data_IF_283663288129
#
_entry.id   IF_283663288129
#
_cell.length_a   1.000
_cell.length_b   1.000
_cell.length_c   1.000
_cell.angle_alpha   90.00
_cell.angle_beta   90.00
_cell.angle_gamma   90.00
#
_symmetry.space_group_name_H-M   'P 1'
#
loop_
_entity.id
_entity.type
_entity.pdbx_description
1 polymer ?
#
# COMPACT_ATOMS: atom_id res chain seq x y z
N UNK A 1 24.90 0.30 -7.08
CA UNK A 1 25.51 -0.48 -7.33
C UNK A 1 25.65 -1.26 -5.83
N UNK A 2 25.82 -2.52 -5.55
CA UNK A 2 25.85 -2.67 -4.03
C UNK A 2 27.39 -3.54 -4.24
N UNK A 3 28.64 -3.72 -3.40
CA UNK A 3 29.50 -4.26 -3.29
C UNK A 3 30.01 -4.68 -1.80
N UNK A 4 30.54 -6.18 -1.61
CA UNK A 4 30.60 -7.02 -0.39
C UNK A 4 31.77 -7.53 -0.52
N UNK A 5 33.20 -6.72 -0.05
CA UNK A 5 34.58 -7.31 0.92
C UNK A 5 34.82 -7.77 1.75
N UNK A 6 34.65 -9.01 1.28
CA UNK A 6 34.76 -10.10 2.96
C UNK A 6 33.37 -9.65 3.65
N UNK A 7 33.12 -9.68 4.20
CA UNK A 7 31.90 -9.17 5.64
C UNK A 7 31.81 -7.67 5.67
N UNK A 8 32.28 -6.88 4.67
CA UNK A 8 31.43 -5.71 4.51
C UNK A 8 31.01 -4.71 3.11
N UNK A 9 30.51 -4.30 3.74
CA UNK A 9 29.12 -3.70 2.25
C UNK A 9 29.47 -2.09 1.73
N UNK A 10 29.66 -1.76 0.91
CA UNK A 10 29.44 -0.40 0.21
C UNK A 10 28.30 -0.39 -1.02
N UNK A 11 27.86 0.54 -1.20
CA UNK A 11 26.86 1.05 -1.96
C UNK A 11 27.06 2.50 -2.46
N UNK A 12 27.34 1.99 -3.99
CA UNK A 12 27.03 4.06 -4.38
C UNK A 12 26.11 3.81 -5.91
N UNK A 13 25.30 5.09 -6.07
CA UNK A 13 24.68 4.78 -7.43
C UNK A 13 24.74 6.22 -8.00
N UNK A 14 24.51 6.13 -9.47
CA UNK A 14 24.68 7.49 -10.07
C UNK A 14 23.43 7.31 -11.32
N UNK A 15 22.99 8.58 -11.81
CA UNK A 15 21.82 8.57 -12.70
C UNK A 15 22.94 8.99 -14.11
N UNK A 16 23.92 8.84 -14.29
CA UNK A 16 25.16 8.88 -15.04
C UNK A 16 25.46 7.89 -15.25
N UNK A 17 25.11 7.05 -16.95
CA UNK A 17 25.49 5.80 -17.13
C UNK A 17 26.58 5.77 -18.11
N UNK A 18 27.52 6.35 -18.44
CA UNK A 18 28.80 7.09 -18.76
C UNK A 18 29.96 5.94 -18.42
N UNK A 19 30.42 5.45 -18.83
CA UNK A 19 31.62 4.06 -18.70
C UNK A 19 32.25 4.86 -17.81
N UNK A 20 32.40 6.10 -17.54
CA UNK A 20 33.54 6.68 -16.23
C UNK A 20 32.71 6.95 -15.07
N UNK A 21 31.77 7.41 -15.49
CA UNK A 21 30.55 7.32 -14.24
C UNK A 21 30.53 6.03 -13.66
N UNK A 22 30.31 4.97 -14.21
CA UNK A 22 30.01 3.61 -13.78
C UNK A 22 31.56 3.34 -13.23
N UNK A 23 32.49 3.59 -13.86
CA UNK A 23 33.94 3.21 -13.07
C UNK A 23 34.07 4.27 -11.74
N UNK A 24 33.82 5.24 -11.38
CA UNK A 24 33.86 6.29 -10.48
C UNK A 24 32.75 5.54 -9.11
N UNK A 25 31.43 4.52 -10.18
CA UNK A 25 30.32 4.26 -8.95
C UNK A 25 30.56 3.34 -8.08
N UNK A 26 31.57 2.17 -8.81
CA UNK A 26 32.51 0.66 -8.55
C UNK A 26 33.35 1.45 -7.45
N UNK A 27 34.65 2.22 -8.15
CA UNK A 27 35.22 2.84 -6.96
C UNK A 27 35.04 3.56 -5.65
N UNK A 28 33.71 4.24 -5.72
CA UNK A 28 33.00 4.89 -4.51
C UNK A 28 32.53 3.55 -3.54
N UNK A 29 31.88 2.59 -4.34
CA UNK A 29 31.25 1.43 -3.56
C UNK A 29 32.03 0.92 -3.02
N UNK A 30 33.08 0.59 -3.34
CA UNK A 30 34.56 -0.39 -2.99
C UNK A 30 35.39 0.10 -1.65
N UNK A 31 35.15 1.61 -1.82
CA UNK A 31 35.70 2.48 -1.03
C UNK A 31 35.34 2.56 0.57
N UNK A 32 33.98 2.67 0.46
CA UNK A 32 33.07 2.80 1.46
C UNK A 32 33.19 1.31 2.00
N UNK A 33 33.10 0.41 1.75
CA UNK A 33 33.24 -1.23 2.05
C UNK A 33 34.50 -1.59 2.60
N UNK A 34 35.82 -0.89 2.31
CA UNK A 34 36.84 -0.88 2.48
C UNK A 34 37.00 -0.22 4.17
N UNK A 35 36.17 0.50 4.71
CA UNK A 35 36.15 1.19 5.82
C UNK A 35 34.51 1.14 6.72
N UNK A 36 33.66 0.80 6.19
CA UNK A 36 32.31 0.08 6.84
C UNK A 36 33.12 -0.87 7.96
N UNK A 37 31.89 -1.14 8.90
CA UNK A 37 32.35 -2.04 10.13
C UNK A 37 31.96 -3.33 9.47
N UNK A 38 32.72 -4.41 9.72
CA UNK A 38 32.02 -5.74 8.89
C UNK A 38 31.01 -6.58 10.00
N UNK A 39 30.46 -6.62 9.11
CA UNK A 39 29.46 -7.68 9.83
C UNK A 39 29.31 -9.40 9.00
N UNK A 40 29.54 -10.41 9.78
CA UNK A 40 29.38 -11.71 9.60
C UNK A 40 28.20 -12.19 8.09
N UNK A 41 26.87 -11.50 8.52
CA UNK A 41 26.17 -11.57 7.99
C UNK A 41 25.71 -10.95 6.67
N UNK A 42 26.57 -10.14 6.29
CA UNK A 42 26.82 -9.42 5.00
C UNK A 42 27.03 -10.60 3.89
N UNK A 43 27.02 -10.01 2.54
CA UNK A 43 27.18 -11.04 1.77
C UNK A 43 25.79 -10.96 0.47
N UNK A 44 25.70 -11.37 -0.90
CA UNK A 44 25.14 -12.01 -1.83
C UNK A 44 24.09 -12.75 -1.02
N UNK A 45 22.44 -12.91 -1.85
CA UNK A 45 21.47 -14.17 -1.42
C UNK A 45 22.04 -15.41 -1.89
N UNK A 46 21.75 -16.36 -0.99
CA UNK A 46 22.07 -17.89 -1.62
C UNK A 46 21.89 -18.18 -3.01
N UNK A 47 22.80 -18.55 -3.69
CA UNK A 47 22.95 -18.56 -5.28
C UNK A 47 21.96 -19.66 -5.54
N UNK A 48 21.38 -20.50 -4.44
CA UNK A 48 20.34 -21.87 -5.17
C UNK A 48 18.99 -21.42 -4.97
N UNK A 49 18.33 -19.98 -4.47
CA UNK A 49 17.81 -19.07 -4.06
C UNK A 49 17.26 -18.09 -5.34
N UNK A 50 18.36 -18.19 -6.44
CA UNK A 50 18.02 -17.37 -7.55
C UNK A 50 16.63 -17.86 -8.40
N UNK A 51 16.16 -16.91 -9.09
CA UNK A 51 14.71 -17.06 -9.67
C UNK A 51 16.08 -17.68 -11.00
N UNK A 52 14.80 -18.63 -11.63
CA UNK A 52 15.52 -19.58 -12.74
C UNK A 52 14.57 -19.80 -14.03
N UNK A 53 13.32 -19.19 -13.60
CA UNK A 53 11.98 -19.41 -14.21
C UNK A 53 11.95 -17.78 -14.47
N UNK A 54 11.50 -17.46 -15.70
CA UNK A 54 11.22 -16.28 -16.08
C UNK A 54 9.97 -15.87 -17.02
N UNK A 55 9.03 -15.60 -16.35
CA UNK A 55 7.42 -15.90 -17.17
C UNK A 55 7.19 -13.89 -17.34
N UNK A 56 6.51 -13.90 -18.41
CA UNK A 56 5.57 -13.19 -18.73
C UNK A 56 4.48 -12.72 -17.84
N UNK A 57 4.71 -11.14 -17.09
CA UNK A 57 3.77 -11.31 -15.96
C UNK A 57 2.84 -10.20 -16.40
N UNK A 58 2.98 -9.78 -17.71
CA UNK A 58 2.20 -8.71 -18.94
C UNK A 58 2.21 -7.31 -17.78
N UNK A 59 3.51 -6.83 -17.56
CA UNK A 59 3.91 -5.89 -16.64
C UNK A 59 3.88 -4.22 -17.62
N UNK A 60 4.25 -4.52 -19.00
CA UNK A 60 4.64 -4.00 -19.96
C UNK A 60 3.30 -3.48 -21.12
N UNK A 61 2.62 -2.38 -20.83
CA UNK A 61 1.41 -2.27 -21.55
C UNK A 61 1.68 -1.05 -22.39
N UNK A 62 2.61 -0.24 -23.06
CA UNK A 62 2.97 1.26 -23.45
C UNK A 62 1.77 1.73 -23.91
N UNK A 63 1.54 2.86 -23.40
CA UNK A 63 0.17 4.07 -24.12
C UNK A 63 0.60 4.43 -25.24
N UNK A 64 0.54 4.35 -26.16
CA UNK A 64 0.83 5.09 -27.30
C UNK A 64 -0.23 6.53 -27.30
N UNK A 65 -0.16 7.72 -26.65
CA UNK A 65 -0.81 8.66 -26.36
C UNK A 65 0.03 9.87 -26.48
N UNK A 66 -0.82 10.92 -27.60
CA UNK A 66 -0.12 12.52 -27.44
C UNK A 66 -0.63 13.27 -26.28
N UNK A 67 0.66 14.01 -26.15
CA UNK A 67 0.35 14.84 -24.72
C UNK A 67 -1.16 15.71 -24.74
N UNK A 68 -1.29 16.11 -26.37
CA UNK A 68 -2.79 16.76 -26.43
C UNK A 68 -4.10 15.60 -25.87
N UNK A 69 -3.95 14.78 -26.10
CA UNK A 69 -5.06 13.72 -25.95
C UNK A 69 -4.57 13.42 -24.28
N UNK A 70 -3.90 13.13 -23.65
CA UNK A 70 -3.57 13.27 -21.92
C UNK A 70 -4.06 14.57 -21.76
N UNK A 71 -3.97 15.74 -22.41
CA UNK A 71 -4.37 17.05 -21.94
C UNK A 71 -5.94 16.96 -21.83
N UNK A 72 -6.69 16.71 -22.63
CA UNK A 72 -7.81 16.59 -23.06
C UNK A 72 -8.43 15.79 -22.63
N UNK A 73 -7.92 14.13 -21.89
CA UNK A 73 -8.48 13.91 -20.82
C UNK A 73 -8.53 14.17 -19.23
N UNK A 74 -7.31 15.01 -19.01
CA UNK A 74 -7.25 15.70 -17.68
C UNK A 74 -8.45 16.72 -17.58
N UNK A 75 -9.06 17.34 -18.85
CA UNK A 75 -9.81 18.59 -18.91
C UNK A 75 -11.03 17.74 -18.85
N UNK A 76 -11.52 16.64 -19.75
CA UNK A 76 -12.39 15.32 -19.34
C UNK A 76 -13.04 15.14 -17.69
N UNK A 77 -12.39 14.76 -17.63
CA UNK A 77 -11.80 14.27 -15.86
C UNK A 77 -12.28 15.52 -14.87
N UNK A 78 -11.87 16.85 -15.50
CA UNK A 78 -11.83 17.84 -14.21
C UNK A 78 -13.15 18.61 -14.25
N UNK A 79 -13.72 18.47 -16.23
CA UNK A 79 -14.99 19.41 -16.45
C UNK A 79 -16.19 18.37 -15.68
N UNK A 80 -16.13 16.66 -15.27
CA UNK A 80 -17.04 15.85 -14.69
C UNK A 80 -17.36 15.65 -13.49
N UNK A 81 -15.78 16.35 -12.96
CA UNK A 81 -16.00 16.89 -11.61
C UNK A 81 -16.66 18.15 -10.94
N UNK A 82 -16.76 18.85 -11.92
CA UNK A 82 -17.31 20.61 -11.40
C UNK A 82 -18.57 20.23 -11.94
N UNK A 83 -19.23 19.43 -13.15
CA UNK A 83 -20.54 19.39 -13.43
C UNK A 83 -21.37 18.57 -12.30
N UNK A 84 -20.84 18.53 -11.14
CA UNK A 84 -21.62 17.08 -10.09
C UNK A 84 -22.01 18.13 -9.77
N UNK A 85 -21.96 19.54 -9.06
CA UNK A 85 -22.71 20.48 -8.36
C UNK A 85 -22.31 21.96 -8.35
N UNK A 86 -23.19 23.02 -8.84
CA UNK A 86 -22.50 24.27 -8.47
C UNK A 86 -22.29 24.45 -6.85
N UNK A 87 -21.81 23.71 -6.18
CA UNK A 87 -20.98 23.70 -4.91
C UNK A 87 -19.75 23.34 -5.10
N UNK A 88 -19.30 22.72 -6.40
CA UNK A 88 -17.78 22.59 -6.19
C UNK A 88 -17.70 24.20 -6.81
N UNK A 89 -16.83 24.61 -6.23
CA UNK A 89 -16.61 26.02 -6.41
C UNK A 89 -14.96 25.88 -7.10
N UNK A 90 -14.11 25.39 -6.94
CA UNK A 90 -13.08 25.08 -7.69
C UNK A 90 -12.43 23.58 -7.55
N UNK A 91 -11.03 23.67 -8.37
CA UNK A 91 -10.14 22.56 -8.43
C UNK A 91 -8.95 22.72 -8.22
N UNK A 92 -8.55 21.92 -7.80
CA UNK A 92 -7.24 21.24 -7.81
C UNK A 92 -6.33 20.89 -9.07
N UNK A 93 -6.93 20.70 -9.36
CA UNK A 93 -6.41 20.34 -11.11
C UNK A 93 -6.95 18.81 -11.22
N UNK A 94 -7.20 18.56 -12.23
CA UNK A 94 -6.72 16.74 -13.00
C UNK A 94 -5.26 16.38 -13.34
N UNK A 95 -4.64 15.12 -13.31
CA UNK A 95 -3.82 14.70 -14.21
C UNK A 95 -4.13 13.83 -14.66
N UNK A 96 -3.30 13.50 -16.24
CA UNK A 96 -3.23 12.55 -16.76
C UNK A 96 -1.76 11.77 -16.40
N UNK A 97 -1.00 10.40 -16.33
CA UNK A 97 0.22 9.91 -16.63
C UNK A 97 0.75 8.89 -17.35
N UNK A 98 1.23 8.79 -17.84
CA UNK A 98 1.91 7.55 -18.62
C UNK A 98 3.68 7.43 -18.38
N UNK A 99 3.64 6.27 -17.86
CA UNK A 99 5.32 6.20 -17.68
C UNK A 99 5.50 4.81 -17.93
N UNK A 100 6.64 4.49 -18.27
CA UNK A 100 7.59 3.11 -18.59
C UNK A 100 9.02 3.13 -18.21
N UNK A 101 9.23 2.07 -17.40
CA UNK A 101 10.84 1.52 -17.45
C UNK A 101 10.93 0.43 -17.63
N UNK A 102 12.05 0.16 -17.00
CA UNK A 102 12.76 -0.90 -17.17
C UNK A 102 13.15 -1.55 -15.91
N UNK A 103 13.45 -2.46 -15.09
CA UNK A 103 14.16 -2.87 -14.21
C UNK A 103 15.15 -4.10 -13.90
N UNK A 104 16.38 -4.17 -13.75
CA UNK A 104 17.43 -4.76 -14.36
C UNK A 104 17.92 -5.48 -12.70
N UNK A 105 18.62 -6.38 -12.68
CA UNK A 105 19.45 -7.04 -11.70
C UNK A 105 20.16 -8.18 -11.94
N UNK A 106 21.52 -7.66 -11.86
CA UNK A 106 22.56 -8.86 -12.21
C UNK A 106 23.47 -8.81 -10.88
N UNK A 107 24.19 -9.89 -11.01
CA UNK A 107 25.48 -9.89 -9.46
C UNK A 107 26.04 -10.92 -9.88
N UNK A 108 27.59 -11.18 -9.32
CA UNK A 108 28.54 -11.60 -9.30
C UNK A 108 28.24 -13.37 -8.65
N UNK A 109 26.78 -13.84 -8.82
CA UNK A 109 26.87 -15.26 -9.17
C UNK A 109 26.18 -15.87 -9.82
N UNK A 110 26.35 -14.68 -10.98
CA UNK A 110 26.01 -15.20 -12.65
C UNK A 110 24.20 -14.88 -12.54
N UNK A 111 23.69 -14.56 -11.51
CA UNK A 111 22.33 -13.83 -12.14
C UNK A 111 22.03 -12.76 -12.59
N UNK A 112 21.32 -13.02 -13.64
CA UNK A 112 20.62 -11.64 -14.41
C UNK A 112 19.43 -11.80 -14.82
N UNK A 113 18.65 -10.66 -14.83
CA UNK A 113 17.34 -10.82 -14.80
C UNK A 113 16.85 -9.79 -14.91
N UNK A 114 15.78 -9.25 -15.78
CA UNK A 114 14.92 -8.10 -15.81
C UNK A 114 14.05 -8.13 -16.64
N UNK A 115 12.60 -6.91 -16.47
CA UNK A 115 11.77 -6.76 -17.20
C UNK A 115 11.24 -5.12 -17.24
N UNK A 116 10.24 -4.75 -18.39
CA UNK A 116 10.01 -3.97 -19.08
C UNK A 116 8.55 -3.57 -17.65
N UNK A 117 8.43 -2.20 -17.66
CA UNK A 117 7.23 -1.76 -16.94
C UNK A 117 6.53 -0.80 -17.56
N UNK A 118 5.26 -0.63 -17.19
CA UNK A 118 4.60 0.35 -17.67
C UNK A 118 3.59 0.77 -16.22
N UNK A 119 3.05 2.27 -16.23
CA UNK A 119 2.30 2.34 -15.41
C UNK A 119 1.26 3.95 -15.93
N UNK A 120 0.27 4.00 -15.83
CA UNK A 120 -0.99 4.56 -16.26
C UNK A 120 -1.83 5.30 -15.55
N UNK A 121 -1.70 6.70 -14.98
CA UNK A 121 -2.84 7.11 -13.67
C UNK A 121 -3.83 8.35 -14.62
N UNK A 122 -4.88 8.20 -13.96
CA UNK A 122 -6.10 9.29 -14.15
C UNK A 122 -6.45 9.68 -12.46
N UNK A 123 -6.25 11.06 -12.37
CA UNK A 123 -6.80 11.87 -11.10
C UNK A 123 -7.63 13.04 -11.04
N UNK A 124 -8.58 13.22 -10.00
CA UNK A 124 -8.22 14.51 -9.92
C UNK A 124 -9.24 14.70 -8.25
N UNK A 125 -9.25 16.19 -7.99
CA UNK A 125 -9.48 16.97 -6.91
C UNK A 125 -9.49 17.87 -7.16
N UNK A 126 -10.91 18.29 -6.46
CA UNK A 126 -11.49 19.22 -6.01
C UNK A 126 -12.37 20.14 -5.22
N UNK A 127 -12.69 21.28 -4.90
CA UNK A 127 -13.16 21.53 -4.13
C UNK A 127 -14.52 22.40 -3.91
N UNK A 128 -15.77 21.46 -2.61
CA UNK A 128 -16.82 22.04 -2.74
C UNK A 128 -16.90 22.99 -1.34
N UNK A 129 -17.93 24.25 -1.73
CA UNK A 129 -17.99 25.02 -0.54
C UNK A 129 -19.60 25.19 -0.13
N UNK A 130 -19.98 25.65 1.18
CA UNK A 130 -20.87 25.86 1.49
C UNK A 130 -21.16 26.51 2.89
N UNK A 131 -21.63 27.46 3.04
CA UNK A 131 -21.36 28.57 3.81
C UNK A 131 -20.37 29.16 4.67
N UNK A 132 -19.54 29.25 3.64
CA UNK A 132 -17.54 29.46 4.36
C UNK A 132 -17.16 28.11 4.58
N UNK A 133 -17.65 26.83 4.54
CA UNK A 133 -16.85 25.83 4.92
C UNK A 133 -16.63 25.10 3.29
N UNK A 134 -15.44 24.99 3.66
CA UNK A 134 -14.42 24.24 2.05
C UNK A 134 -14.52 22.90 2.75
N UNK A 135 -14.59 21.94 1.56
CA UNK A 135 -14.06 20.63 1.44
C UNK A 135 -13.37 20.46 0.74
N UNK A 136 -12.82 19.30 0.81
CA UNK A 136 -11.52 18.74 -0.64
C UNK A 136 -12.00 17.28 -0.33
N UNK A 137 -12.21 16.32 -1.88
CA UNK A 137 -11.60 15.31 -1.87
C UNK A 137 -11.36 14.73 -3.21
N UNK A 138 -10.53 13.60 -3.63
CA UNK A 138 -10.16 13.16 -4.68
C UNK A 138 -10.25 11.78 -5.19
N UNK A 139 -10.41 11.58 -6.72
CA UNK A 139 -10.08 10.10 -6.76
C UNK A 139 -9.26 9.93 -7.66
N UNK A 140 -8.99 8.76 -7.88
CA UNK A 140 -7.75 8.40 -9.36
C UNK A 140 -8.23 6.63 -9.16
N UNK A 141 -7.34 6.76 -10.85
CA UNK A 141 -7.12 5.07 -11.18
C UNK A 141 -5.71 4.74 -11.45
N UNK A 142 -5.34 3.83 -11.11
CA UNK A 142 -3.89 3.25 -11.54
C UNK A 142 -4.01 2.12 -12.14
N UNK A 143 -3.26 1.77 -13.48
CA UNK A 143 -3.11 0.72 -14.21
C UNK A 143 -1.61 0.41 -14.95
N UNK A 144 -1.49 -0.77 -15.19
CA UNK A 144 -0.22 -1.12 -16.23
C UNK A 144 -0.67 -1.18 -17.47
N UNK A 145 -2.14 -1.28 -17.79
CA UNK A 145 -2.63 -0.96 -18.69
C UNK A 145 -3.85 -0.32 -18.62
N UNK A 146 -4.22 0.53 -20.32
CA UNK A 146 -4.70 1.58 -19.99
C UNK A 146 -6.44 1.25 -19.91
N UNK A 147 -6.58 0.10 -20.55
CA UNK A 147 -8.08 -0.34 -20.55
C UNK A 147 -8.54 -0.88 -18.97
N UNK A 148 -7.90 -1.00 -18.19
CA UNK A 148 -7.93 -1.02 -17.17
C UNK A 148 -7.80 0.20 -15.95
N UNK A 149 -8.10 1.29 -16.91
CA UNK A 149 -8.47 2.39 -15.70
C UNK A 149 -9.52 2.83 -15.96
N UNK A 150 -10.22 3.51 -14.78
CA UNK A 150 -11.45 3.79 -14.88
C UNK A 150 -11.96 4.85 -15.93
N UNK A 151 -12.56 5.21 -16.38
CA UNK A 151 -12.70 6.40 -17.08
C UNK A 151 -12.97 7.64 -16.61
N UNK A 152 -12.38 8.84 -17.29
CA UNK A 152 -12.01 10.64 -16.84
C UNK A 152 -13.04 10.76 -16.35
N UNK A 153 -14.21 10.12 -17.41
CA UNK A 153 -15.59 10.61 -16.24
C UNK A 153 -16.13 10.05 -15.22
N UNK A 154 -15.91 8.77 -14.80
CA UNK A 154 -16.29 8.18 -13.51
C UNK A 154 -15.45 8.81 -12.65
N UNK A 155 -13.94 8.90 -13.02
CA UNK A 155 -13.02 9.39 -11.78
C UNK A 155 -13.22 10.95 -11.47
N UNK A 156 -13.94 12.04 -12.37
CA UNK A 156 -14.20 12.93 -11.99
C UNK A 156 -15.32 12.92 -11.37
N UNK A 157 -16.54 12.50 -11.68
CA UNK A 157 -17.80 12.67 -10.79
C UNK A 157 -17.67 11.65 -9.49
N UNK A 158 -17.05 11.05 -9.69
CA UNK A 158 -16.81 10.62 -8.40
C UNK A 158 -15.82 11.12 -7.01
N UNK A 159 -15.03 12.16 -7.81
CA UNK A 159 -13.98 13.11 -6.97
C UNK A 159 -15.05 14.18 -6.27
N UNK A 160 -15.84 14.75 -7.29
CA UNK A 160 -16.94 15.87 -6.85
C UNK A 160 -18.00 14.83 -6.18
N UNK A 161 -18.55 13.48 -5.93
CA UNK A 161 -19.82 13.23 -5.21
C UNK A 161 -19.26 12.95 -3.75
N UNK A 162 -17.38 12.40 -3.80
CA UNK A 162 -17.04 12.40 -2.10
C UNK A 162 -16.60 13.76 -1.79
N UNK A 163 -16.19 14.67 -2.39
CA UNK A 163 -16.42 16.42 -1.84
C UNK A 163 -17.55 16.82 -1.33
N UNK A 164 -18.92 16.49 -2.20
CA UNK A 164 -20.06 17.00 -1.64
C UNK A 164 -20.59 16.46 -0.64
N UNK A 165 -20.01 14.88 -0.70
CA UNK A 165 -20.55 14.27 0.79
C UNK A 165 -20.20 14.56 2.25
N UNK A 166 -18.65 15.46 1.85
CA UNK A 166 -18.26 15.79 3.13
C UNK A 166 -18.61 17.21 3.41
N UNK A 167 -19.30 18.28 2.75
CA UNK A 167 -19.74 19.29 3.45
C UNK A 167 -21.49 19.13 4.43
N UNK A 168 -21.44 20.23 5.55
CA UNK A 168 -21.90 19.90 6.54
C UNK A 168 -21.17 18.86 7.50
N UNK A 169 -19.82 18.62 7.36
CA UNK A 169 -19.22 17.90 8.78
C UNK A 169 -19.50 18.80 10.13
N UNK A 170 -20.06 17.54 11.01
CA UNK A 170 -20.27 17.85 12.11
C UNK A 170 -19.24 17.16 13.57
N UNK A 171 -19.27 17.67 14.70
CA UNK A 171 -18.48 17.35 15.50
C UNK A 171 -19.20 15.97 16.39
N UNK A 172 -18.61 14.73 16.64
CA UNK A 172 -19.51 14.11 17.52
C UNK A 172 -18.71 14.00 18.71
N UNK A 173 -19.34 13.28 20.19
CA UNK A 173 -18.92 13.37 21.50
C UNK A 173 -17.52 12.30 21.61
N UNK A 174 -17.08 12.09 22.19
CA UNK A 174 -15.77 11.41 22.45
C UNK A 174 -16.49 10.16 23.03
N UNK A 175 -16.44 9.10 22.16
CA UNK A 175 -16.93 7.72 22.31
C UNK A 175 -16.16 6.37 22.01
N UNK A 176 -16.60 5.29 22.69
CA UNK A 176 -16.22 3.64 21.88
C UNK A 176 -16.83 3.26 20.70
N UNK A 177 -17.39 3.07 19.61
CA UNK A 177 -17.88 2.69 18.78
C UNK A 177 -17.29 1.51 18.25
N UNK A 178 -18.06 1.06 17.17
CA UNK A 178 -17.40 0.16 15.92
C UNK A 178 -16.84 0.77 14.45
N UNK A 179 -15.72 0.64 13.89
CA UNK A 179 -15.51 1.70 13.04
C UNK A 179 -15.40 0.65 11.82
N UNK A 180 -15.69 1.42 10.80
CA UNK A 180 -15.32 0.78 9.17
C UNK A 180 -14.28 1.40 8.71
N UNK A 181 -13.07 1.12 8.44
CA UNK A 181 -12.44 1.30 7.19
C UNK A 181 -12.61 1.33 5.54
N UNK A 182 -12.83 2.16 5.24
CA UNK A 182 -13.07 2.17 3.74
C UNK A 182 -11.96 1.24 3.05
N UNK A 183 -12.09 0.73 2.02
CA UNK A 183 -10.94 -0.30 1.48
C UNK A 183 -9.33 0.53 1.25
N UNK A 184 -10.08 2.02 0.87
CA UNK A 184 -8.65 2.45 0.48
C UNK A 184 -8.35 2.52 1.33
N UNK A 185 -8.61 2.96 2.50
CA UNK A 185 -8.29 3.56 4.18
C UNK A 185 -7.23 2.10 4.52
N UNK A 186 -8.26 0.78 4.04
CA UNK A 186 -8.19 -0.27 4.83
C UNK A 186 -6.90 -1.00 4.49
N UNK A 187 -6.14 -1.00 3.02
CA UNK A 187 -5.49 -1.18 2.98
C UNK A 187 -3.82 -0.42 3.50
N UNK A 188 -3.90 0.35 4.61
CA UNK A 188 -2.94 1.22 5.39
C UNK A 188 -2.99 0.20 6.88
N UNK A 189 -4.13 -0.34 7.32
CA UNK A 189 -3.69 -1.29 8.46
C UNK A 189 -3.18 -2.69 7.44
N UNK A 190 -3.68 -3.22 6.46
CA UNK A 190 -2.61 -4.32 6.18
C UNK A 190 -0.92 -4.20 5.82
N UNK A 191 -0.91 -2.65 5.65
CA UNK A 191 0.82 -2.39 5.21
C UNK A 191 1.06 -2.03 6.88
N UNK A 192 0.58 -1.98 7.87
CA UNK A 192 1.20 -1.59 9.31
C UNK A 192 1.39 -3.27 9.91
N UNK A 193 0.15 -3.97 9.46
CA UNK A 193 0.43 -5.86 9.71
C UNK A 193 1.56 -5.95 9.00
N UNK A 194 1.63 -5.81 7.94
CA UNK A 194 2.95 -6.54 6.84
C UNK A 194 4.47 -5.99 7.35
N UNK A 195 4.36 -4.71 7.58
CA UNK A 195 5.49 -3.73 8.35
C UNK A 195 5.98 -4.59 9.90
N UNK A 196 5.19 -4.97 10.29
CA UNK A 196 5.22 -5.53 11.69
C UNK A 196 6.06 -6.86 11.43
N UNK A 197 5.26 -7.89 10.55
CA UNK A 197 5.99 -8.51 10.79
C UNK A 197 7.19 -8.98 8.98
N UNK A 198 7.98 -7.84 8.81
CA UNK A 198 8.77 -8.10 7.94
C UNK A 198 10.10 -7.86 8.70
N UNK A 199 11.52 -8.38 8.35
CA UNK A 199 12.27 -8.54 8.65
C UNK A 199 13.04 -7.85 9.23
N UNK A 200 13.36 -6.30 8.35
CA UNK A 200 13.81 -5.26 9.40
C UNK A 200 13.30 -4.80 10.46
N UNK A 201 12.44 -5.07 10.93
CA UNK A 201 11.58 -4.57 12.13
C UNK A 201 11.88 -6.01 12.77
N UNK A 202 11.63 -6.78 12.35
CA UNK A 202 11.73 -8.39 13.55
C UNK A 202 13.58 -8.66 14.30
N UNK A 203 14.45 -8.45 13.15
CA UNK A 203 15.62 -7.92 13.98
C UNK A 203 16.07 -7.29 14.34
N UNK A 204 15.73 -6.45 14.26
CA UNK A 204 15.64 -4.91 14.69
C UNK A 204 14.93 -4.86 16.18
N UNK A 205 14.24 -5.92 16.94
CA UNK A 205 13.32 -5.82 17.61
C UNK A 205 12.26 -4.49 17.88
N UNK A 206 11.98 -4.05 16.75
CA UNK A 206 11.01 -2.71 16.61
C UNK A 206 10.00 -2.88 15.85
N UNK A 207 9.14 -4.29 17.09
CA UNK A 207 7.94 -4.66 16.43
C UNK A 207 7.32 -5.27 17.23
N UNK A 208 5.28 -4.84 17.08
CA UNK A 208 4.82 -5.20 17.94
C UNK A 208 4.11 -6.98 17.50
N UNK A 209 4.50 -7.46 17.08
CA UNK A 209 4.55 -9.14 16.60
C UNK A 209 6.06 -9.31 16.30
N UNK A 210 6.50 -9.43 17.70
CA UNK A 210 7.83 -10.05 17.49
C UNK A 210 7.31 -11.31 17.69
N UNK A 211 8.07 -12.45 17.56
CA UNK A 211 8.11 -13.89 17.97
C UNK A 211 6.72 -14.31 17.15
N UNK A 212 6.08 -13.96 16.30
CA UNK A 212 4.95 -14.36 15.47
C UNK A 212 4.34 -15.61 15.10
N UNK A 213 5.58 -16.07 14.79
CA UNK A 213 5.48 -17.17 13.73
C UNK A 213 4.82 -18.21 14.40
N UNK A 214 3.52 -19.02 13.71
CA UNK A 214 2.85 -19.41 14.01
C UNK A 214 1.50 -19.42 15.02
N UNK A 215 2.01 -18.39 15.27
CA UNK A 215 0.96 -18.02 16.33
C UNK A 215 -0.40 -16.79 15.90
N UNK A 216 -1.71 -17.00 16.40
CA UNK A 216 -2.76 -16.30 16.00
C UNK A 216 -2.48 -14.74 16.76
N UNK A 217 -2.05 -13.95 15.69
CA UNK A 217 -2.49 -12.87 16.10
C UNK A 217 -3.69 -11.60 15.84
N UNK A 218 -4.64 -12.20 15.00
CA UNK A 218 -5.62 -11.39 14.41
C UNK A 218 -6.93 -12.32 14.32
N UNK A 219 -8.11 -12.06 14.06
CA UNK A 219 -9.25 -12.71 13.70
C UNK A 219 -9.83 -13.48 12.87
N UNK A 220 -10.27 -14.92 13.44
CA UNK A 220 -10.50 -15.66 11.99
C UNK A 220 -11.12 -15.08 10.73
N UNK A 221 -11.36 -14.14 10.86
CA UNK A 221 -11.69 -13.57 9.60
C UNK A 221 -10.53 -12.74 8.79
N UNK A 222 -9.56 -13.45 9.41
CA UNK A 222 -8.43 -12.26 8.49
C UNK A 222 -7.17 -13.46 7.69
N UNK A 223 -7.75 -13.71 6.32
CA UNK A 223 -6.32 -14.16 5.70
C UNK A 223 -6.14 -13.80 4.10
N UNK A 224 -4.59 -13.82 4.76
CA UNK A 224 -3.77 -12.97 3.58
C UNK A 224 -3.03 -14.04 2.56
N UNK A 225 -3.53 -13.56 0.99
CA UNK A 225 -2.07 -14.72 0.52
C UNK A 225 -1.53 -13.21 -0.35
N UNK A 226 0.03 -13.85 -0.41
CA UNK A 226 0.53 -13.09 -1.49
C UNK A 226 0.67 -14.01 -2.87
N UNK A 227 0.86 -13.04 -3.52
CA UNK A 227 0.75 -13.51 -4.84
C UNK A 227 1.77 -12.58 -5.70
N UNK A 228 3.25 -12.97 -6.25
CA UNK A 228 3.59 -12.60 -7.13
C UNK A 228 3.54 -12.79 -8.33
N UNK A 229 2.75 -13.70 -9.00
CA UNK A 229 2.22 -14.09 -10.27
C UNK A 229 1.54 -13.26 -11.16
N UNK A 230 0.42 -12.34 -10.12
CA UNK A 230 -0.58 -11.60 -10.63
C UNK A 230 -0.32 -11.21 -12.24
N UNK A 231 -0.66 -11.09 -13.31
CA UNK A 231 -0.83 -10.29 -14.15
C UNK A 231 -1.39 -8.93 -14.12
N UNK A 232 -0.10 -8.17 -14.72
CA UNK A 232 -0.57 -6.48 -14.50
C UNK A 232 -0.35 -6.35 -13.08
N UNK A 233 -0.10 -7.10 -11.72
CA UNK A 233 -0.11 -6.95 -10.36
C UNK A 233 1.20 -5.58 -10.37
N UNK A 234 0.27 -5.15 -9.31
CA UNK A 234 1.27 -3.74 -9.02
C UNK A 234 2.80 -3.79 -9.15
N UNK A 235 2.83 -4.93 -7.87
CA UNK A 235 4.23 -5.42 -7.04
C UNK A 235 3.97 -6.99 -7.48
N UNK A 236 3.77 -7.64 -8.97
CA UNK A 236 4.51 -8.37 -9.50
C UNK A 236 5.65 -8.85 -10.41
N UNK A 237 6.54 -9.71 -9.66
CA UNK A 237 7.96 -10.02 -10.17
C UNK A 237 8.30 -11.41 -9.73
N UNK A 238 9.39 -11.80 -10.61
CA UNK A 238 9.51 -13.20 -10.99
C UNK A 238 10.68 -13.54 -9.53
N UNK A 239 11.36 -12.11 -9.54
CA UNK A 239 12.42 -12.29 -8.19
C UNK A 239 12.27 -10.67 -7.41
N UNK A 240 12.97 -11.15 -5.98
CA UNK A 240 13.27 -10.00 -5.60
C UNK A 240 14.12 -8.88 -5.50
N UNK A 241 14.37 -8.00 -4.88
CA UNK A 241 15.91 -7.05 -5.01
C UNK A 241 17.14 -7.67 -5.04
N UNK A 242 17.31 -9.29 -4.95
CA UNK A 242 17.90 -9.73 -4.39
C UNK A 242 18.78 -10.56 -5.59
N UNK A 243 17.34 -10.84 -6.15
CA UNK A 243 17.69 -11.84 -7.14
C UNK A 243 16.75 -13.10 -6.86
N UNK A 244 16.44 -13.24 -5.80
CA UNK A 244 15.72 -14.58 -5.22
C UNK A 244 14.35 -14.62 -5.62
N UNK A 245 13.90 -16.13 -5.90
CA UNK A 245 12.95 -16.98 -6.44
C UNK A 245 11.70 -16.07 -5.67
N UNK A 246 10.50 -15.20 -6.22
CA UNK A 246 9.50 -15.42 -5.39
C UNK A 246 8.21 -16.36 -5.35
N UNK A 247 7.71 -16.50 -4.59
CA UNK A 247 6.69 -17.97 -4.68
C UNK A 247 5.07 -16.84 -3.92
N UNK A 248 4.34 -17.51 -4.37
CA UNK A 248 2.65 -17.57 -4.51
C UNK A 248 2.82 -18.27 -2.50
N UNK A 249 2.28 -17.58 -1.39
CA UNK A 249 2.18 -18.19 -0.26
C UNK A 249 0.85 -17.76 0.04
N UNK A 250 0.58 -18.43 1.19
CA UNK A 250 -0.25 -17.55 2.11
C UNK A 250 0.40 -17.10 3.78
N UNK A 251 0.59 -16.25 3.47
CA UNK A 251 0.93 -15.50 4.54
C UNK A 251 0.68 -15.39 5.91
N UNK A 252 -0.90 -15.24 5.60
CA UNK A 252 -1.89 -15.15 7.19
C UNK A 252 -2.72 -16.32 6.90
N UNK A 253 -3.16 -17.24 7.86
CA UNK A 253 -4.43 -17.77 7.49
C UNK A 253 -4.95 -18.24 9.07
N UNK A 254 -6.26 -17.68 8.67
CA UNK A 254 -7.27 -17.23 9.72
C UNK A 254 -6.78 -17.00 11.11
N UNK A 255 -6.08 -15.13 10.99
CA UNK A 255 -4.96 -14.69 11.82
C UNK A 255 -4.05 -14.95 11.82
N UNK A 256 -3.39 -16.71 12.19
CA UNK A 256 -1.80 -16.98 12.36
C UNK A 256 -0.99 -16.65 11.38
N UNK A 257 0.34 -16.10 11.87
CA UNK A 257 1.05 -15.94 11.30
C UNK A 257 2.12 -17.03 10.08
N UNK A 258 1.63 -17.75 9.07
CA UNK A 258 2.48 -18.58 8.64
C UNK A 258 3.65 -18.17 8.02
N UNK A 259 4.07 -16.95 8.52
CA UNK A 259 5.63 -16.27 7.27
C UNK A 259 5.74 -15.51 7.84
N UNK A 260 7.32 -15.16 7.95
CA UNK A 260 7.37 -13.49 7.84
C UNK A 260 8.16 -12.68 5.84
N UNK A 261 8.15 -11.57 6.20
CA UNK A 261 9.08 -11.22 4.55
C UNK A 261 10.25 -10.67 5.11
N UNK A 262 11.44 -11.88 4.32
CA UNK A 262 12.72 -11.91 4.72
C UNK A 262 13.37 -11.57 3.37
N UNK A 263 14.20 -10.63 3.36
CA UNK A 263 15.60 -10.32 2.72
C UNK A 263 17.06 -11.36 2.98
N UNK A 264 17.56 -11.63 1.97
CA UNK A 264 18.71 -12.64 2.48
C UNK A 264 19.50 -12.05 3.82
N UNK A 265 19.46 -10.55 3.66
CA UNK A 265 20.40 -9.99 5.57
C UNK A 265 19.27 -9.97 6.50
N UNK A 266 17.98 -9.78 6.36
CA UNK A 266 17.67 -10.00 7.14
C UNK A 266 16.97 -11.88 8.07
N UNK A 267 17.11 -12.64 7.16
CA UNK A 267 16.99 -14.06 7.19
C UNK A 267 18.04 -14.20 8.09
N UNK A 268 19.06 -14.15 7.65
CA UNK A 268 20.54 -14.56 8.72
C UNK A 268 20.94 -13.66 9.60
N UNK A 269 19.82 -12.68 9.85
CA UNK A 269 19.87 -11.99 11.39
C UNK A 269 18.42 -12.96 12.17
N UNK A 270 18.00 -13.48 11.75
CA UNK A 270 16.82 -14.31 12.22
C UNK A 270 17.22 -15.47 12.69
N UNK A 271 18.43 -16.59 11.86
CA UNK A 271 18.70 -17.64 11.93
C UNK A 271 17.68 -18.68 10.69
N UNK A 272 16.78 -17.53 9.55
CA UNK A 272 15.80 -18.08 8.82
C UNK A 272 16.62 -18.38 7.64
N UNK A 273 15.48 -18.87 6.41
CA UNK A 273 15.90 -18.60 5.03
C UNK A 273 15.53 -17.28 4.26
N UNK A 274 15.88 -16.39 3.46
CA UNK A 274 15.14 -15.56 2.59
C UNK A 274 14.05 -16.13 1.97
N UNK A 275 12.90 -15.54 2.08
CA UNK A 275 11.73 -15.50 1.54
C UNK A 275 11.57 -14.54 -0.38
N UNK A 276 12.17 -14.44 -1.01
CA UNK A 276 11.62 -13.18 -1.88
C UNK A 276 11.06 -11.94 -1.53
N UNK A 277 11.29 -11.37 -0.56
CA UNK A 277 11.10 -10.53 -0.15
C UNK A 277 12.31 -9.68 0.15
N UNK A 278 13.04 -9.16 -0.21
CA UNK A 278 13.63 -8.18 -0.67
C UNK A 278 13.32 -7.20 -1.42
N UNK A 279 12.86 -5.46 -0.62
CA UNK A 279 12.02 -4.68 -1.24
C UNK A 279 10.70 -4.66 -0.69
N UNK A 280 10.43 -5.62 -0.52
CA UNK A 280 9.08 -5.79 0.47
C UNK A 280 8.30 -7.03 0.08
N UNK A 281 6.97 -6.85 0.07
CA UNK A 281 5.58 -7.67 -0.06
C UNK A 281 5.38 -7.44 -1.49
N UNK A 282 5.42 -8.79 -2.35
CA UNK A 282 4.14 -8.52 -3.63
C UNK A 282 3.10 -8.20 -3.17
N UNK A 283 1.90 -8.55 -3.93
CA UNK A 283 0.55 -8.20 -4.24
C UNK A 283 0.21 -9.18 -3.03
N UNK A 284 -0.22 -8.58 -2.24
CA UNK A 284 -1.41 -9.37 -1.22
C UNK A 284 -2.73 -9.28 -1.46
N UNK A 285 -3.38 -10.85 -1.39
CA UNK A 285 -4.78 -10.68 -1.82
C UNK A 285 -5.07 -11.23 -0.22
N UNK A 286 -6.41 -9.84 0.67
CA UNK A 286 -7.10 -10.20 2.06
C UNK A 286 -8.30 -11.10 1.07
N UNK A 287 -8.25 -12.05 2.04
CA UNK A 287 -10.01 -12.97 1.79
C UNK A 287 -10.84 -11.92 2.20
N UNK A 288 -11.77 -11.97 1.50
CA UNK A 288 -13.32 -11.17 1.83
C UNK A 288 -14.73 -12.17 2.13
N UNK A 289 -15.56 -11.35 2.94
CA UNK A 289 -16.79 -11.98 2.80
C UNK A 289 -17.19 -11.91 1.48
N UNK A 290 -18.89 -12.44 1.64
CA UNK A 290 -19.72 -11.96 0.51
C UNK A 290 -20.59 -10.50 0.72
N UNK A 291 -20.18 -9.73 1.64
CA UNK A 291 -20.77 -8.53 2.09
C UNK A 291 -20.24 -7.55 1.22
N UNK A 292 -20.92 -6.45 0.66
CA UNK A 292 -20.23 -5.10 0.14
C UNK A 292 -20.63 -4.17 1.45
N UNK A 293 -20.06 -2.77 1.18
CA UNK A 293 -19.83 -1.81 2.29
C UNK A 293 -20.78 -1.94 3.18
N UNK A 294 -22.12 -1.58 1.73
CA UNK A 294 -23.67 -1.22 2.53
C UNK A 294 -23.96 -2.31 3.55
N UNK A 295 -23.27 -3.56 3.30
CA UNK A 295 -23.73 -4.85 4.33
C UNK A 295 -23.02 -4.87 5.56
N UNK A 296 -21.96 -4.33 5.47
CA UNK A 296 -20.81 -3.77 6.77
C UNK A 296 -21.38 -2.55 7.04
N UNK A 297 -22.20 -1.87 6.66
CA UNK A 297 -22.56 -0.26 7.47
C UNK A 297 -23.96 -0.96 8.42
N UNK A 298 -24.67 -2.11 7.70
CA UNK A 298 -25.75 -2.56 8.19
C UNK A 298 -25.40 -3.79 9.54
N UNK A 299 -24.76 -4.24 9.14
CA UNK A 299 -23.55 -4.95 10.24
C UNK A 299 -23.44 -4.18 11.73
N UNK A 300 -22.48 -3.31 11.25
CA UNK A 300 -22.15 -2.41 12.33
C UNK A 300 -23.44 -1.48 13.05
N UNK A 301 -24.35 -1.17 12.18
CA UNK A 301 -25.79 -0.80 12.90
C UNK A 301 -24.89 0.58 13.24
N UNK A 302 -24.48 1.28 14.02
CA UNK A 302 -24.09 2.20 14.27
C UNK A 302 -23.00 2.42 14.93
N UNK A 303 -21.99 3.43 14.49
CA UNK A 303 -20.50 3.57 14.39
C UNK A 303 -19.87 4.58 13.08
N UNK A 304 -18.71 4.37 12.84
CA UNK A 304 -17.60 5.37 12.25
C UNK A 304 -17.60 4.40 10.92
N UNK A 305 -17.86 5.32 9.83
CA UNK A 305 -17.26 5.22 8.47
C UNK A 305 -15.85 5.88 8.40
N UNK A 306 -14.65 5.07 8.23
CA UNK A 306 -13.54 6.24 8.48
C UNK A 306 -13.02 5.89 6.65
N UNK A 307 -13.30 7.20 6.24
CA UNK A 307 -13.00 7.46 4.81
C UNK A 307 -11.74 8.74 4.41
N UNK A 308 -11.28 9.04 5.34
CA UNK A 308 -9.56 9.43 5.27
C UNK A 308 -8.94 9.67 6.86
N UNK A 309 -7.57 9.66 6.12
CA UNK A 309 -6.69 9.28 7.69
C UNK A 309 -5.74 10.62 7.71
N UNK A 310 -5.60 11.19 8.46
CA UNK A 310 -4.30 11.83 8.77
C UNK A 310 -2.83 11.86 9.75
N UNK A 311 -1.78 12.10 9.36
CA UNK A 311 -0.56 12.24 9.74
C UNK A 311 -0.23 10.78 9.87
N UNK A 312 0.54 10.52 10.60
CA UNK A 312 1.20 8.91 11.02
C UNK A 312 1.23 8.76 12.53
N UNK A 313 0.63 7.97 12.52
CA UNK A 313 0.02 7.70 14.44
C UNK A 313 0.21 5.88 15.02
N UNK A 314 1.33 5.45 14.23
CA UNK A 314 1.16 4.21 14.53
C UNK A 314 2.84 3.85 15.42
N UNK A 315 2.97 3.49 16.52
CA UNK A 315 4.24 3.06 17.21
C UNK A 315 4.31 1.94 16.38
N UNK A 316 4.91 1.57 16.17
CA UNK A 316 5.63 -0.09 15.02
C UNK A 316 6.10 -0.75 16.44
N UNK A 317 6.50 -0.05 17.51
CA UNK A 317 7.37 -1.37 18.75
C UNK A 317 6.36 -1.48 19.85
N UNK A 318 4.97 -0.95 20.31
CA UNK A 318 3.77 -1.39 21.20
C UNK A 318 3.29 -1.61 20.22
N UNK A 319 2.45 -1.04 19.17
CA UNK A 319 1.16 -1.24 18.69
C UNK A 319 0.26 -0.27 18.48
N UNK A 320 0.91 0.90 19.83
CA UNK A 320 -0.19 2.09 19.81
C UNK A 320 -0.39 2.69 18.31
N UNK A 321 -1.62 2.77 18.23
CA UNK A 321 -2.47 3.45 17.24
C UNK A 321 -3.33 4.89 17.46
N UNK A 322 -2.78 5.73 16.95
CA UNK A 322 -3.51 7.17 16.95
C UNK A 322 -3.46 7.85 16.05
N UNK A 323 -4.83 8.00 15.36
CA UNK A 323 -4.66 8.99 14.13
C UNK A 323 -5.87 9.80 13.88
N UNK A 324 -5.48 11.23 13.16
CA UNK A 324 -6.55 12.45 13.16
C UNK A 324 -7.42 11.51 11.77
N UNK A 325 -9.26 11.56 11.71
CA UNK A 325 -9.74 11.02 10.91
C UNK A 325 -10.93 11.98 10.21
N UNK A 326 -11.10 11.77 9.52
CA UNK A 326 -13.21 12.18 8.59
C UNK A 326 -13.38 10.69 8.06
N UNK A 327 -14.77 11.11 8.09
CA UNK A 327 -15.54 9.89 7.20
C UNK A 327 -17.17 10.34 7.80
N UNK A 328 -17.89 9.24 7.89
CA UNK A 328 -19.44 9.46 8.06
C UNK A 328 -19.98 8.91 9.34
N UNK A 329 -20.80 9.32 10.30
CA UNK A 329 -20.92 8.69 11.31
C UNK A 329 -22.82 7.89 10.58
N UNK A 330 -22.94 6.24 10.89
CA UNK A 330 -23.47 5.79 10.59
C UNK A 330 -24.72 5.30 11.72
N UNK A 331 -26.15 5.30 11.77
CA UNK A 331 -27.02 5.23 12.73
C UNK A 331 -28.09 4.10 11.59
N UNK A 332 -28.24 3.06 12.55
CA UNK A 332 -29.43 2.03 11.85
C UNK A 332 -28.75 1.82 10.32
N UNK A 333 -27.45 1.58 10.22
CA UNK A 333 -27.15 0.75 9.02
C UNK A 333 -26.71 1.96 7.56
N UNK A 334 -27.02 3.30 8.07
CA UNK A 334 -26.92 4.02 6.58
C UNK A 334 -26.15 5.79 7.14
N UNK A 335 -25.30 6.01 6.30
CA UNK A 335 -24.86 7.22 6.75
C UNK A 335 -26.01 8.16 7.06
N UNK A 336 -25.65 9.12 8.10
CA UNK A 336 -26.33 10.06 8.81
C UNK A 336 -25.80 12.07 8.44
N UNK A 337 -24.12 11.60 8.84
CA UNK A 337 -23.44 13.10 8.29
C UNK A 337 -21.99 12.83 8.13
N UNK A 338 -21.49 14.01 7.45
CA UNK A 338 -20.06 13.73 7.71
C UNK A 338 -19.56 14.37 9.16
N UNK A 339 -18.07 13.74 9.30
CA UNK A 339 -17.51 13.92 10.40
C UNK A 339 -16.16 14.04 10.07
N UNK A 340 -15.48 15.20 10.93
CA UNK A 340 -14.08 15.65 10.44
C UNK A 340 -13.80 15.68 12.38
N UNK A 341 -12.08 16.73 11.91
CA UNK A 341 -11.58 16.49 13.05
C UNK A 341 -11.66 15.56 14.28
N UNK A 342 -11.56 14.56 14.08
CA UNK A 342 -12.01 13.83 14.74
C UNK A 342 -10.63 12.80 15.07
N UNK A 343 -10.18 11.87 16.34
CA UNK A 343 -9.38 11.22 16.17
C UNK A 343 -9.34 9.99 16.66
N UNK A 344 -9.08 8.49 15.60
CA UNK A 344 -8.89 7.60 16.33
C UNK A 344 -8.23 6.97 16.88
N UNK A 345 -8.22 5.93 17.85
CA UNK A 345 -7.01 5.79 19.31
C UNK A 345 -7.43 3.70 19.23
N UNK A 346 -6.65 3.52 19.25
CA UNK A 346 -6.38 1.78 19.92
C UNK A 346 -5.03 1.01 19.84
N UNK A 347 -5.33 -0.09 19.62
CA UNK A 347 -3.79 -0.67 19.60
C UNK A 347 -3.65 -1.89 18.70
N UNK A 348 -2.98 -1.69 17.67
CA UNK A 348 -2.91 -2.78 16.45
C UNK A 348 -3.29 -4.12 17.13
N UNK A 349 -2.61 -4.39 17.80
CA UNK A 349 -2.67 -6.16 18.06
C UNK A 349 -4.19 -6.77 18.71
N UNK A 350 -5.07 -5.19 19.30
CA UNK A 350 -6.57 -5.33 19.68
C UNK A 350 -7.27 -5.59 18.42
N UNK A 351 -6.94 -4.12 17.60
CA UNK A 351 -7.47 -3.77 16.33
C UNK A 351 -7.63 -5.29 15.51
N UNK A 352 -6.80 -5.72 15.32
CA UNK A 352 -5.98 -7.24 14.63
C UNK A 352 -7.25 -8.09 15.03
N UNK A 353 -7.43 -8.71 16.31
CA UNK A 353 -7.86 -9.71 16.74
C UNK A 353 -9.56 -8.79 16.80
N UNK A 354 -10.28 -7.48 16.61
CA UNK A 354 -11.49 -7.32 16.61
C UNK A 354 -12.11 -7.36 15.14
N UNK A 355 -11.17 -7.73 14.05
CA UNK A 355 -11.69 -7.56 12.55
C UNK A 355 -13.43 -8.77 12.53
N UNK A 356 -14.44 -7.72 12.91
CA UNK A 356 -15.67 -8.55 12.39
C UNK A 356 -16.21 -9.39 11.33
N UNK A 357 -15.72 -8.53 10.13
CA UNK A 357 -15.46 -8.88 8.59
C UNK A 357 -14.99 -7.99 7.76
N UNK A 358 -14.33 -8.78 6.94
CA UNK A 358 -14.05 -7.94 5.36
C UNK A 358 -14.92 -7.98 4.27
N UNK A 359 -15.61 -6.79 3.45
CA UNK A 359 -16.41 -6.56 2.59
C UNK A 359 -15.51 -6.74 1.30
N UNK A 360 -16.30 -7.37 0.33
CA UNK A 360 -15.61 -7.88 -1.18
C UNK A 360 -16.03 -6.60 -1.98
N UNK A 361 -16.28 -5.35 -1.23
CA UNK A 361 -15.85 -4.10 -2.29
C UNK A 361 -14.19 -3.81 -2.21
N UNK A 362 -13.71 -4.68 -3.47
CA UNK A 362 -12.04 -4.85 -3.18
C UNK A 362 -11.81 -3.11 -3.70
N UNK A 363 -10.97 -2.51 -3.05
CA UNK A 363 -9.83 -1.25 -4.25
C UNK A 363 -8.58 -1.80 -4.58
N UNK A 364 -8.51 -1.93 -5.98
CA UNK A 364 -7.55 -1.91 -7.12
C UNK A 364 -6.27 -1.27 -7.28
N UNK A 365 -6.13 -0.36 -6.70
CA UNK A 365 -5.36 1.07 -7.30
C UNK A 365 -4.43 0.19 -5.50
N UNK A 366 -3.59 -0.70 -6.36
CA UNK A 366 -1.94 -0.40 -5.66
C UNK A 366 -1.97 -2.28 -5.24
N UNK A 367 -0.93 -2.68 -4.46
CA UNK A 367 -1.03 -3.84 -4.18
C UNK A 367 -1.15 -4.45 -3.42
N UNK A 368 -2.15 -4.10 -2.40
CA UNK A 368 -3.09 -4.57 -0.81
C UNK A 368 -4.30 -4.64 -1.63
N UNK A 369 -5.14 -5.59 -1.81
CA UNK A 369 -6.37 -6.09 -2.86
C UNK A 369 -7.38 -6.20 -1.19
N UNK A 370 -8.03 -5.60 -0.81
CA UNK A 370 -8.51 -5.30 0.09
C UNK A 370 -10.15 -4.94 0.43
N UNK A 371 -11.03 -5.16 0.61
CA UNK A 371 -12.38 -4.85 0.92
C UNK A 371 -11.96 -3.68 1.69
N UNK A 372 -13.31 -2.95 2.47
CA UNK A 372 -13.59 -2.19 3.71
C UNK A 372 -13.26 -3.34 4.83
N UNK A 373 -12.68 -3.11 5.93
CA UNK A 373 -12.64 -3.54 7.08
C UNK A 373 -13.72 -3.05 8.60
N UNK A 374 -14.36 -3.96 8.83
CA UNK A 374 -15.22 -3.62 10.29
C UNK A 374 -14.55 -4.12 11.52
N UNK A 375 -13.84 -3.03 11.93
CA UNK A 375 -13.57 -3.65 13.67
C UNK A 375 -14.72 -3.24 15.05
N UNK A 376 -14.90 -4.28 16.17
CA UNK A 376 -15.98 -4.34 16.86
C UNK A 376 -15.38 -2.69 17.82
N UNK A 377 -14.94 -2.10 18.11
CA UNK A 377 -14.80 -0.99 18.76
C UNK A 377 -13.68 -0.32 18.42
N UNK A 378 -13.62 0.87 18.77
CA UNK A 378 -12.25 2.12 18.71
C UNK A 378 -12.70 3.27 19.68
N UNK A 379 -11.73 3.78 19.77
CA UNK A 379 -11.68 4.95 21.05
C UNK A 379 -11.84 6.00 19.95
N UNK A 380 -13.00 6.95 19.64
CA UNK A 380 -12.76 8.10 18.82
C UNK A 380 -13.31 9.27 19.58
N UNK A 381 -12.45 10.41 19.24
CA UNK A 381 -12.35 11.34 20.27
C UNK A 381 -12.54 12.44 19.34
N UNK A 382 -13.44 13.88 19.65
CA UNK A 382 -13.40 14.89 18.97
C UNK A 382 -12.17 15.99 19.95
N UNK A 383 -11.89 16.72 18.88
CA UNK A 383 -10.32 18.02 19.22
C UNK A 383 -11.67 19.07 19.35
#
# INVERSE_FOLDING_TARGET
>A
MTLYNGQRKGSSSSSDLSDQSIEDTVDAAFNIARYTAPDPLFGLADKKLMATNMQDLDLYNPWDISIDHLIDLAKVCEASALDVSQKITNSEGASVSSSEGIFIYANSHGFEGGYPTSRHSIGCSVIAEEKSMMQRDYWYSSARHVEDLESPESIGTLAGTRTLSRLGAQKIKTCHAPVIFEAPIAAGLISSLISAISGGNLYRQSSFLLNSLGEKVASDHLTIEEDPFLLRGDASSMFDDEGVATHKRLLMDQGIVNGYLLSSYSARKLGMQSTGNAGGAHNLIVKTSNKNLKDLMKTMHKGLLVTELLGHGLNMVTGDYSRGASGYWVENGVITYPVEEITIAGNMKDMLKQIVTIGNDVYRNGSKLTGSILLETMSIASS
#
